data_IF_584073709584
#
_entry.id   IF_584073709584
#
_cell.length_a   1.000
_cell.length_b   1.000
_cell.length_c   1.000
_cell.angle_alpha   90.00
_cell.angle_beta   90.00
_cell.angle_gamma   90.00
#
_symmetry.space_group_name_H-M   'P 1'
#
loop_
_entity.id
_entity.type
_entity.pdbx_description
1 polymer ?
#
# COMPACT_ATOMS: atom_id res chain seq x y z
N UNK A 1 -23.71 -22.36 -28.48
CA UNK A 1 -23.86 -23.87 -28.65
C UNK A 1 -25.85 -24.14 -28.42
N UNK A 2 -26.71 -24.23 -29.47
CA UNK A 2 -27.56 -24.44 -28.58
C UNK A 2 -27.89 -25.86 -28.14
N UNK A 3 -28.48 -25.88 -26.82
CA UNK A 3 -28.98 -27.41 -26.61
C UNK A 3 -29.82 -28.23 -26.83
N UNK A 4 -29.85 -29.12 -27.61
CA UNK A 4 -30.85 -30.17 -27.83
C UNK A 4 -32.37 -30.11 -26.87
N UNK A 5 -33.03 -30.20 -27.57
CA UNK A 5 -34.77 -30.13 -27.13
C UNK A 5 -35.40 -31.67 -26.87
N UNK A 6 -34.16 -31.77 -25.65
CA UNK A 6 -34.91 -33.34 -25.52
C UNK A 6 -36.17 -33.92 -24.80
N UNK A 7 -36.95 -32.62 -25.12
CA UNK A 7 -38.17 -33.21 -24.52
C UNK A 7 -39.44 -33.03 -26.14
N UNK A 8 -38.80 -32.57 -26.96
CA UNK A 8 -39.07 -32.53 -28.30
C UNK A 8 -38.69 -34.30 -28.99
N UNK A 9 -37.70 -34.39 -28.74
CA UNK A 9 -37.17 -35.83 -29.43
C UNK A 9 -37.65 -36.87 -28.16
N UNK A 10 -38.18 -37.03 -27.19
CA UNK A 10 -39.16 -38.11 -26.51
C UNK A 10 -40.35 -37.97 -26.86
N UNK A 11 -41.27 -37.37 -27.38
CA UNK A 11 -42.42 -36.93 -27.59
C UNK A 11 -42.48 -37.54 -29.19
N UNK A 12 -41.26 -37.37 -30.35
CA UNK A 12 -41.27 -38.15 -31.56
C UNK A 12 -40.97 -39.77 -31.05
N UNK A 13 -40.32 -40.15 -30.04
CA UNK A 13 -40.20 -41.34 -29.93
C UNK A 13 -41.33 -41.95 -29.42
N UNK A 14 -41.97 -41.35 -28.63
CA UNK A 14 -43.22 -41.36 -28.32
C UNK A 14 -44.37 -41.99 -29.59
N UNK A 15 -44.64 -41.17 -30.42
CA UNK A 15 -45.46 -41.27 -31.69
C UNK A 15 -44.93 -42.26 -32.20
N UNK A 16 -43.69 -42.54 -32.59
CA UNK A 16 -43.29 -43.89 -33.65
C UNK A 16 -43.24 -44.95 -32.90
N UNK A 17 -43.65 -45.12 -31.36
CA UNK A 17 -43.35 -46.42 -30.49
C UNK A 17 -45.44 -46.59 -30.59
N UNK A 18 -46.18 -45.41 -30.86
CA UNK A 18 -47.74 -45.81 -30.86
C UNK A 18 -47.72 -45.99 -32.26
N UNK A 19 -47.43 -45.81 -33.39
CA UNK A 19 -47.57 -46.00 -35.05
C UNK A 19 -47.10 -47.71 -35.37
N UNK A 20 -45.79 -48.02 -34.71
CA UNK A 20 -45.35 -49.08 -34.75
C UNK A 20 -46.24 -50.20 -33.80
N UNK A 21 -47.14 -49.89 -32.91
CA UNK A 21 -47.98 -50.75 -32.00
C UNK A 21 -49.01 -50.70 -32.89
N UNK A 22 -49.59 -49.80 -33.88
CA UNK A 22 -51.18 -50.52 -34.86
C UNK A 22 -50.35 -51.31 -36.12
N UNK A 23 -49.17 -51.46 -36.47
CA UNK A 23 -48.73 -52.91 -37.28
C UNK A 23 -49.53 -53.95 -36.76
N UNK A 24 -50.42 -54.83 -37.80
CA UNK A 24 -50.78 -56.27 -38.13
C UNK A 24 -49.58 -57.00 -37.60
N UNK A 25 -49.31 -57.69 -36.45
CA UNK A 25 -48.57 -59.09 -36.37
C UNK A 25 -49.25 -60.15 -37.16
N UNK A 26 -48.36 -59.89 -39.03
CA UNK A 26 -48.59 -61.23 -39.56
C UNK A 26 -47.19 -62.37 -39.52
N UNK A 27 -45.89 -62.21 -38.58
CA UNK A 27 -45.04 -62.99 -38.30
C UNK A 27 -44.39 -62.86 -37.10
N UNK A 28 -44.64 -63.89 -36.04
CA UNK A 28 -44.20 -64.67 -35.14
C UNK A 28 -42.92 -63.88 -33.87
N UNK A 29 -42.69 -62.40 -34.18
CA UNK A 29 -41.71 -61.87 -32.98
C UNK A 29 -42.25 -60.53 -33.78
N UNK A 30 -42.54 -59.62 -31.97
CA UNK A 30 -42.70 -58.51 -32.33
C UNK A 30 -41.91 -57.63 -32.32
N UNK A 31 -41.18 -56.83 -33.40
CA UNK A 31 -40.80 -56.04 -34.06
C UNK A 31 -40.54 -54.48 -32.92
N UNK A 32 -41.95 -54.66 -32.58
CA UNK A 32 -41.64 -53.55 -30.90
C UNK A 32 -41.19 -53.42 -30.04
N UNK A 33 -41.13 -55.31 -29.77
CA UNK A 33 -40.32 -56.11 -28.54
C UNK A 33 -38.99 -55.68 -28.79
N UNK A 34 -38.55 -55.61 -29.75
CA UNK A 34 -36.86 -55.86 -30.36
C UNK A 34 -36.20 -54.41 -30.30
N UNK A 35 -37.02 -53.60 -30.79
CA UNK A 35 -36.73 -51.94 -30.80
C UNK A 35 -36.60 -51.47 -28.93
N UNK A 36 -37.63 -51.64 -28.59
CA UNK A 36 -37.65 -51.20 -26.99
C UNK A 36 -36.65 -51.87 -26.30
N UNK A 37 -36.30 -53.39 -26.41
CA UNK A 37 -34.73 -54.04 -26.18
C UNK A 37 -33.76 -52.71 -26.45
N UNK A 38 -33.39 -52.53 -27.79
CA UNK A 38 -32.51 -51.35 -27.66
C UNK A 38 -32.50 -49.89 -27.60
N UNK A 39 -33.31 -49.62 -27.33
CA UNK A 39 -33.28 -47.90 -27.38
C UNK A 39 -33.39 -47.95 -25.37
N UNK A 40 -33.54 -49.06 -24.33
CA UNK A 40 -33.81 -48.62 -23.72
C UNK A 40 -31.91 -48.71 -22.86
N UNK A 41 -30.87 -49.17 -23.47
CA UNK A 41 -29.74 -49.15 -23.06
C UNK A 41 -28.88 -47.72 -23.66
N UNK A 42 -29.30 -47.55 -24.67
CA UNK A 42 -29.25 -46.19 -25.61
C UNK A 42 -29.70 -44.79 -24.56
N UNK A 43 -30.83 -45.19 -23.75
CA UNK A 43 -31.40 -43.66 -23.03
C UNK A 43 -30.49 -43.98 -21.80
N UNK A 44 -30.03 -44.90 -21.12
CA UNK A 44 -29.32 -45.03 -19.55
C UNK A 44 -27.86 -44.60 -19.79
N UNK A 45 -27.69 -44.55 -21.75
CA UNK A 45 -26.02 -44.53 -21.63
C UNK A 45 -26.20 -42.28 -21.64
N UNK A 46 -27.30 -42.50 -22.62
CA UNK A 46 -27.62 -40.45 -22.77
C UNK A 46 -27.64 -39.89 -21.16
N UNK A 47 -28.79 -40.93 -19.76
CA UNK A 47 -28.42 -40.30 -18.95
C UNK A 47 -26.73 -40.01 -18.11
N UNK A 48 -26.43 -41.11 -18.04
CA UNK A 48 -25.11 -40.98 -17.87
C UNK A 48 -23.91 -40.25 -18.42
N UNK A 49 -24.44 -39.75 -19.84
CA UNK A 49 -23.02 -38.89 -20.09
C UNK A 49 -23.79 -36.93 -19.66
N UNK A 50 -25.25 -37.50 -19.87
CA UNK A 50 -25.68 -36.45 -19.06
C UNK A 50 -25.57 -35.68 -17.87
N UNK A 51 -25.25 -36.75 -17.22
CA UNK A 51 -24.61 -36.37 -15.78
C UNK A 51 -23.17 -36.49 -15.60
N UNK A 52 -22.53 -37.17 -16.56
CA UNK A 52 -20.86 -36.66 -16.55
C UNK A 52 -20.70 -35.11 -17.05
N UNK A 53 -21.43 -34.62 -18.07
CA UNK A 53 -21.62 -33.43 -18.32
C UNK A 53 -21.57 -32.11 -16.79
N UNK A 54 -22.69 -32.53 -16.21
CA UNK A 54 -22.74 -31.64 -15.29
C UNK A 54 -21.94 -31.91 -14.05
N UNK A 55 -20.60 -32.83 -14.03
CA UNK A 55 -20.18 -33.29 -13.19
C UNK A 55 -18.62 -32.34 -13.51
N UNK A 56 -18.49 -32.12 -15.17
CA UNK A 56 -17.77 -31.16 -15.49
C UNK A 56 -18.06 -30.06 -15.17
N UNK A 57 -18.82 -29.65 -15.32
CA UNK A 57 -19.54 -27.98 -15.11
C UNK A 57 -19.32 -27.43 -13.91
N UNK A 58 -19.75 -28.30 -12.75
CA UNK A 58 -19.18 -28.27 -11.32
C UNK A 58 -18.06 -27.63 -10.98
N UNK A 59 -16.76 -28.84 -11.97
CA UNK A 59 -15.41 -28.78 -11.68
C UNK A 59 -14.98 -27.35 -12.28
N UNK A 60 -15.51 -27.30 -13.33
CA UNK A 60 -15.00 -26.21 -13.99
C UNK A 60 -15.19 -24.67 -13.07
N UNK A 61 -16.80 -24.13 -12.96
CA UNK A 61 -16.78 -23.43 -11.92
C UNK A 61 -15.98 -23.50 -10.72
N UNK A 62 -15.68 -24.76 -10.53
CA UNK A 62 -15.04 -24.76 -8.84
C UNK A 62 -13.39 -24.36 -9.15
N UNK A 63 -12.67 -24.71 -10.41
CA UNK A 63 -11.71 -24.11 -11.08
C UNK A 63 -11.45 -22.44 -11.72
N UNK A 64 -12.84 -22.02 -11.98
CA UNK A 64 -12.78 -21.07 -11.86
C UNK A 64 -13.37 -19.69 -10.43
N UNK A 65 -13.71 -20.25 -9.76
CA UNK A 65 -13.73 -19.30 -8.39
C UNK A 65 -12.67 -19.50 -7.64
N UNK A 66 -11.77 -20.79 -7.88
CA UNK A 66 -10.41 -20.39 -7.39
C UNK A 66 -9.39 -19.58 -7.61
N UNK A 67 -9.81 -19.59 -9.23
CA UNK A 67 -8.56 -18.23 -10.01
C UNK A 67 -9.19 -17.54 -9.33
N UNK A 68 -10.09 -17.14 -9.57
CA UNK A 68 -10.51 -15.72 -9.01
C UNK A 68 -10.05 -15.24 -7.72
N UNK A 69 -10.09 -16.13 -6.55
CA UNK A 69 -9.75 -16.10 -5.04
C UNK A 69 -8.03 -15.94 -5.33
N UNK A 70 -7.05 -16.67 -6.19
CA UNK A 70 -5.80 -16.59 -5.98
C UNK A 70 -5.49 -15.03 -7.22
N UNK A 71 -6.09 -14.30 -7.53
CA UNK A 71 -5.95 -13.46 -8.58
C UNK A 71 -6.71 -12.32 -7.48
N UNK A 72 -7.58 -12.53 -6.62
CA UNK A 72 -7.71 -11.01 -5.39
C UNK A 72 -6.56 -11.57 -4.52
N UNK A 73 -5.89 -12.30 -4.03
CA UNK A 73 -4.58 -12.57 -3.00
C UNK A 73 -3.50 -12.50 -4.06
N UNK A 74 -3.48 -12.22 -4.99
CA UNK A 74 -2.23 -11.62 -5.82
C UNK A 74 -2.44 -9.83 -5.46
N UNK A 75 -3.61 -9.41 -5.63
CA UNK A 75 -3.61 -8.21 -5.65
C UNK A 75 -3.55 -7.66 -4.62
N UNK A 76 -3.95 -8.29 -3.33
CA UNK A 76 -3.88 -7.96 -1.95
C UNK A 76 -2.25 -8.04 -1.67
N UNK A 77 -1.09 -8.99 -1.79
CA UNK A 77 -0.41 -8.89 -1.70
C UNK A 77 0.73 -7.69 -2.23
N UNK A 78 0.56 -7.61 -3.52
CA UNK A 78 1.01 -6.15 -4.72
C UNK A 78 0.66 -4.91 -3.75
N UNK A 79 -0.65 -5.12 -3.61
CA UNK A 79 -1.54 -3.47 -2.31
C UNK A 79 0.23 -3.51 -1.27
N UNK A 80 0.43 -4.71 -0.42
CA UNK A 80 0.90 -4.43 0.52
C UNK A 80 2.56 -4.20 0.27
N UNK A 81 3.16 -4.62 -0.75
CA UNK A 81 4.22 -5.00 -1.08
C UNK A 81 4.14 -2.64 -1.44
N UNK A 82 3.42 -2.43 -2.27
CA UNK A 82 3.55 -1.36 -2.44
C UNK A 82 3.38 -0.14 -0.91
N UNK A 83 2.45 -0.50 -0.25
CA UNK A 83 2.68 0.18 1.12
C UNK A 83 4.12 -0.35 1.88
N UNK A 84 4.56 -1.37 2.28
CA UNK A 84 5.88 -1.66 2.64
C UNK A 84 7.25 -0.74 1.90
N UNK A 85 6.92 -0.48 0.59
CA UNK A 85 7.86 0.39 -0.45
C UNK A 85 8.00 1.68 0.45
N UNK A 86 6.63 2.09 0.62
CA UNK A 86 6.30 3.67 0.84
C UNK A 86 7.05 3.64 2.23
N UNK A 87 6.70 2.95 3.17
CA UNK A 87 7.04 3.35 4.13
C UNK A 87 8.78 3.33 4.62
N UNK A 88 9.37 1.98 3.61
CA UNK A 88 10.75 2.14 3.57
C UNK A 88 11.36 3.28 3.25
N UNK A 89 10.75 3.89 1.93
CA UNK A 89 10.65 5.26 1.13
C UNK A 89 11.06 6.33 2.80
N UNK A 90 10.07 6.35 3.33
CA UNK A 90 9.71 7.07 4.40
C UNK A 90 10.60 7.64 5.62
N UNK A 91 11.26 5.77 5.62
CA UNK A 91 12.30 5.83 6.83
C UNK A 91 13.65 6.61 6.21
N UNK A 92 13.63 6.10 4.83
CA UNK A 92 15.43 6.59 4.40
C UNK A 92 15.10 8.16 4.25
N UNK A 93 13.90 8.79 4.21
CA UNK A 93 13.80 10.53 4.34
C UNK A 93 14.33 10.34 5.55
N UNK A 94 13.92 10.27 6.72
CA UNK A 94 13.74 10.10 8.31
C UNK A 94 15.49 10.37 8.39
N UNK A 95 16.29 9.12 8.11
CA UNK A 95 17.58 8.91 8.55
C UNK A 95 18.25 9.93 7.32
N UNK A 96 18.08 9.53 6.03
CA UNK A 96 18.77 11.00 5.50
C UNK A 96 19.02 12.46 6.15
N UNK A 97 17.48 12.84 6.88
CA UNK A 97 17.50 14.16 7.65
C UNK A 97 18.43 14.38 9.29
N UNK A 98 18.52 13.17 9.88
CA UNK A 98 18.97 12.82 10.91
C UNK A 98 20.04 12.90 10.83
N UNK A 99 20.93 12.44 9.66
CA UNK A 99 22.14 11.93 9.24
C UNK A 99 23.20 13.49 8.84
N UNK A 100 22.49 14.43 8.11
CA UNK A 100 21.83 15.85 7.75
C UNK A 100 22.69 16.93 8.89
N UNK A 101 21.55 16.57 10.06
CA UNK A 101 21.72 16.89 11.10
C UNK A 101 22.63 16.73 12.44
N UNK A 102 23.08 15.55 12.30
CA UNK A 102 24.42 14.84 13.12
C UNK A 102 25.66 15.74 12.28
N UNK A 103 25.40 15.66 10.88
CA UNK A 103 26.78 16.12 10.59
C UNK A 103 26.81 17.61 10.68
N UNK A 104 25.79 18.33 10.62
CA UNK A 104 25.30 19.89 11.02
C UNK A 104 26.02 19.78 12.38
N UNK A 105 25.78 19.06 13.15
CA UNK A 105 26.28 19.44 14.54
C UNK A 105 27.65 19.00 14.95
N UNK A 106 28.22 18.37 14.09
CA UNK A 106 29.26 17.55 14.56
C UNK A 106 30.29 18.95 13.76
N UNK A 107 29.70 19.90 12.76
CA UNK A 107 30.79 20.82 12.08
C UNK A 107 30.55 21.92 13.06
N UNK A 108 29.59 22.15 13.92
CA UNK A 108 29.13 23.41 15.10
C UNK A 108 30.10 22.84 16.40
N UNK A 109 30.29 21.80 16.95
CA UNK A 109 30.63 21.35 18.28
C UNK A 109 32.26 22.53 18.32
N UNK A 110 33.21 21.97 17.33
CA UNK A 110 34.59 23.37 18.26
C UNK A 110 34.28 24.28 18.51
N UNK A 111 33.43 25.19 17.65
CA UNK A 111 32.78 26.46 18.25
C UNK A 111 31.85 26.67 19.27
N UNK A 112 31.15 25.28 19.44
CA UNK A 112 30.28 25.41 21.10
C UNK A 112 31.31 24.89 22.15
N UNK A 113 32.04 24.69 22.10
CA UNK A 113 32.94 23.89 23.00
C UNK A 113 33.72 25.26 23.12
N UNK A 114 34.05 25.99 22.38
CA UNK A 114 35.19 27.11 22.91
C UNK A 114 34.03 27.97 23.81
N UNK A 115 32.80 28.54 23.01
CA UNK A 115 31.67 29.50 23.31
C UNK A 115 31.68 28.86 24.60
N UNK A 116 31.05 28.17 25.34
CA UNK A 116 30.76 27.08 26.56
C UNK A 116 31.82 27.25 27.54
N UNK A 117 33.19 27.66 27.10
CA UNK A 117 34.52 27.23 28.11
C UNK A 117 34.72 29.41 28.29
N UNK A 118 34.41 29.98 27.49
CA UNK A 118 34.90 31.69 27.30
C UNK A 118 34.36 32.08 28.18
N UNK A 119 34.13 33.42 29.19
CA UNK A 119 33.76 34.26 30.17
C UNK A 119 32.63 34.48 29.11
N UNK A 120 31.68 35.61 30.33
CA UNK A 120 30.68 36.26 29.86
C UNK A 120 30.84 37.24 28.71
N UNK A 121 32.20 37.67 29.13
CA UNK A 121 32.27 39.32 28.22
C UNK A 121 33.26 38.67 26.77
N UNK A 122 34.13 37.38 27.40
CA UNK A 122 34.67 37.01 25.82
C UNK A 122 33.91 37.05 24.24
N UNK A 123 34.90 37.43 23.74
CA UNK A 123 33.84 37.00 22.25
C UNK A 123 33.92 35.64 21.82
N UNK A 124 32.52 35.33 21.03
CA UNK A 124 32.05 34.32 20.78
C UNK A 124 32.57 34.40 19.22
N UNK A 125 32.58 33.31 19.09
CA UNK A 125 32.91 32.31 17.75
C UNK A 125 31.39 32.02 16.87
N UNK A 126 31.46 32.27 15.33
CA UNK A 126 30.57 32.35 14.79
C UNK A 126 30.85 30.69 13.48
N UNK A 127 29.98 30.32 12.82
CA UNK A 127 29.99 29.48 11.76
C UNK A 127 30.53 30.01 10.62
N UNK A 128 31.00 29.14 10.14
CA UNK A 128 31.78 29.66 9.15
C UNK A 128 31.00 30.32 7.72
N UNK A 129 31.62 31.43 7.66
CA UNK A 129 30.47 32.36 6.30
C UNK A 129 29.56 33.19 7.14
N UNK A 130 29.37 32.98 8.20
CA UNK A 130 28.59 34.44 8.80
C UNK A 130 29.88 35.86 9.05
N UNK A 131 29.16 36.77 8.81
CA UNK A 131 29.35 38.00 8.58
C UNK A 131 29.54 38.30 10.11
N UNK A 132 30.23 38.48 11.13
CA UNK A 132 29.98 39.45 12.16
C UNK A 132 29.41 40.79 12.15
N UNK A 133 28.70 41.40 12.55
CA UNK A 133 28.04 42.57 12.63
C UNK A 133 26.46 43.06 13.43
N UNK A 134 26.01 44.23 13.83
CA UNK A 134 25.18 44.20 14.26
C UNK A 134 23.86 43.96 13.55
N UNK A 135 22.76 42.99 14.03
CA UNK A 135 22.97 42.55 15.43
C UNK A 135 23.35 41.67 16.01
N UNK A 136 24.13 40.78 15.54
CA UNK A 136 25.25 39.55 15.98
C UNK A 136 25.71 39.94 17.43
N UNK A 137 25.34 39.35 19.12
CA UNK A 137 25.79 39.77 20.08
C UNK A 137 27.36 39.21 19.84
N UNK A 138 28.20 39.80 20.53
CA UNK A 138 29.39 39.86 20.34
C UNK A 138 29.98 38.82 21.30
N UNK A 139 29.40 38.74 22.90
CA UNK A 139 29.55 38.50 24.00
C UNK A 139 28.15 38.04 24.25
N UNK A 140 28.35 36.91 25.60
CA UNK A 140 27.26 36.32 26.10
C UNK A 140 26.25 36.70 26.96
N UNK A 141 27.06 38.22 27.16
CA UNK A 141 25.98 39.49 28.12
C UNK A 141 25.21 40.01 26.91
N UNK A 142 25.87 40.36 25.51
CA UNK A 142 25.00 40.92 24.46
C UNK A 142 23.86 40.00 24.02
N UNK A 143 23.80 38.55 24.26
CA UNK A 143 23.21 37.45 23.72
C UNK A 143 21.93 37.65 25.22
N UNK A 144 22.43 37.51 26.00
CA UNK A 144 21.24 38.07 27.42
C UNK A 144 20.24 39.53 26.68
N UNK A 145 20.95 40.32 26.32
CA UNK A 145 20.37 41.53 26.08
C UNK A 145 19.74 41.71 24.62
N UNK A 146 19.91 40.80 24.09
CA UNK A 146 18.78 40.50 22.57
C UNK A 146 16.94 41.05 22.46
N UNK A 147 16.39 42.04 22.12
CA UNK A 147 15.53 42.45 22.02
C UNK A 147 15.05 41.06 21.27
N UNK A 148 13.18 41.31 21.30
CA UNK A 148 12.69 40.26 20.23
C UNK A 148 12.63 40.12 18.97
N UNK A 149 12.61 41.39 18.24
CA UNK A 149 13.24 41.53 16.93
C UNK A 149 14.85 41.15 16.97
N UNK A 150 15.64 41.46 17.37
CA UNK A 150 17.13 41.38 17.63
C UNK A 150 17.01 39.59 17.03
N UNK A 151 16.63 39.14 18.25
CA UNK A 151 16.51 37.68 18.22
C UNK A 151 16.55 37.24 16.89
N UNK A 152 14.84 37.72 16.07
CA UNK A 152 14.28 37.34 14.88
C UNK A 152 15.32 37.48 14.08
N UNK A 153 16.57 38.64 13.64
CA UNK A 153 17.27 39.11 12.97
C UNK A 153 18.51 38.02 13.13
N UNK A 154 18.72 37.79 14.39
CA UNK A 154 19.98 37.05 14.46
C UNK A 154 19.66 35.69 14.36
N UNK A 155 18.64 35.41 14.58
CA UNK A 155 18.27 33.55 13.70
C UNK A 155 18.07 33.40 12.63
N UNK A 156 17.64 34.67 11.59
CA UNK A 156 17.76 34.56 10.26
C UNK A 156 18.76 34.40 9.94
N UNK A 157 20.03 35.23 10.61
CA UNK A 157 21.41 35.28 9.50
C UNK A 157 22.01 33.83 9.99
N UNK A 158 21.74 33.22 11.69
CA UNK A 158 22.30 31.73 11.72
C UNK A 158 21.33 30.92 10.96
N UNK A 159 20.21 31.00 9.98
CA UNK A 159 19.78 30.11 9.44
C UNK A 159 18.79 29.22 10.40
N UNK A 160 18.66 29.68 11.82
CA UNK A 160 17.70 29.16 12.67
C UNK A 160 16.18 28.66 12.05
N UNK A 161 15.43 27.59 12.38
CA UNK A 161 14.02 27.79 12.66
C UNK A 161 13.56 28.96 13.42
N UNK A 162 12.51 29.17 12.41
CA UNK A 162 11.60 30.58 13.02
C UNK A 162 10.68 30.24 13.91
N UNK A 163 10.54 31.08 15.06
CA UNK A 163 9.83 30.91 16.01
C UNK A 163 8.19 31.83 15.87
N UNK A 164 7.52 30.87 16.36
CA UNK A 164 6.06 31.77 16.16
C UNK A 164 6.00 33.45 16.86
N UNK A 165 5.36 34.07 16.65
CA UNK A 165 5.14 35.47 16.89
C UNK A 165 5.18 35.91 18.17
N UNK A 166 4.17 35.24 18.93
CA UNK A 166 4.14 35.04 20.24
C UNK A 166 5.03 34.25 21.25
N UNK A 167 6.34 34.15 20.69
CA UNK A 167 7.55 33.20 21.48
C UNK A 167 8.11 34.43 22.44
N UNK A 168 8.18 33.87 23.48
CA UNK A 168 8.94 34.87 24.53
C UNK A 168 10.16 35.02 24.22
N UNK A 169 10.49 36.49 24.30
CA UNK A 169 12.23 36.79 24.53
C UNK A 169 13.53 35.68 24.81
N UNK A 170 13.19 35.07 25.92
CA UNK A 170 14.01 34.52 26.74
C UNK A 170 14.25 32.93 25.97
N UNK A 171 12.68 32.54 25.32
CA UNK A 171 13.05 31.53 24.71
C UNK A 171 13.64 31.12 22.86
N UNK A 172 13.79 32.43 22.33
CA UNK A 172 14.37 32.67 21.39
C UNK A 172 15.49 33.14 21.73
N UNK A 173 16.26 33.63 22.75
CA UNK A 173 17.71 33.86 23.35
C UNK A 173 18.04 32.22 23.78
N UNK A 174 17.17 32.00 23.72
CA UNK A 174 17.76 30.13 24.54
C UNK A 174 18.44 29.51 23.32
N UNK A 175 17.20 29.29 22.26
CA UNK A 175 17.42 29.08 20.72
C UNK A 175 18.77 29.38 20.11
N UNK A 176 19.43 30.50 20.33
CA UNK A 176 20.64 31.04 19.89
C UNK A 176 21.94 30.34 20.60
N UNK A 177 21.20 30.76 21.67
CA UNK A 177 22.40 30.31 22.96
C UNK A 177 22.41 29.03 22.34
N UNK A 178 21.46 27.91 22.33
CA UNK A 178 22.05 26.55 22.37
C UNK A 178 22.75 26.42 21.17
N UNK A 179 22.68 26.98 20.01
CA UNK A 179 23.03 26.32 18.50
C UNK A 179 24.38 27.61 18.82
N UNK A 180 24.23 28.34 19.45
CA UNK A 180 26.24 29.01 19.65
C UNK A 180 27.26 28.44 20.24
N UNK A 181 25.85 27.21 21.83
CA UNK A 181 26.94 26.88 22.56
C UNK A 181 27.44 27.88 23.59
N UNK A 182 26.42 28.40 23.91
CA UNK A 182 26.44 29.82 25.06
C UNK A 182 25.41 29.66 26.23
N UNK A 183 25.61 28.93 26.85
CA UNK A 183 24.42 27.96 27.85
C UNK A 183 24.18 29.86 28.54
N UNK A 184 23.09 29.72 29.38
CA UNK A 184 22.78 30.94 30.27
C UNK A 184 23.01 29.98 31.87
N UNK A 185 23.94 31.06 32.33
CA UNK A 185 24.39 30.38 33.50
C UNK A 185 23.52 30.75 34.62
#
# INVERSE_FOLDING_TARGET
MAQPDWAAMAQAFQQIANEVALVPNMFGVPAGQQLQQQMMPQMGHMLEVQQQMLGVQQQMLGTQRQMLATQQQMLATQQQMLGQLQQMQQQLNQIAQGVATLNTNQALLPMRLHNTACSEDAPLRYPTGVVVAAPLPHSRLDLHRLTANNCQVVAAVLGLPGLPPNTPVLQRRKQIADFLGAPFV
#
